data_IF_081679369094
#
_entry.id   IF_081679369094
#
_cell.length_a   1.000
_cell.length_b   1.000
_cell.length_c   1.000
_cell.angle_alpha   90.00
_cell.angle_beta   90.00
_cell.angle_gamma   90.00
#
_symmetry.space_group_name_H-M   'P 1'
#
loop_
_entity.id
_entity.type
_entity.pdbx_description
1 polymer ?
#
# COMPACT_ATOMS: atom_id res chain seq x y z
N UNK A 1 29.82 24.40 77.54
CA UNK A 1 28.83 23.18 77.63
C UNK A 1 28.27 23.32 75.53
N UNK A 2 29.50 22.83 74.96
CA UNK A 2 28.93 22.70 73.08
C UNK A 2 28.13 21.33 73.00
N UNK A 3 26.98 21.74 72.76
CA UNK A 3 25.79 20.87 72.05
C UNK A 3 25.71 20.34 70.88
N UNK A 4 26.58 18.94 70.62
CA UNK A 4 26.70 18.39 69.34
C UNK A 4 25.32 17.71 68.47
N UNK A 5 25.31 18.49 67.32
CA UNK A 5 23.86 18.91 66.34
C UNK A 5 24.09 17.16 65.83
N UNK A 6 22.87 16.02 66.14
CA UNK A 6 22.37 15.49 65.42
C UNK A 6 22.51 15.16 64.14
N UNK A 7 23.52 14.59 62.95
CA UNK A 7 23.91 14.94 61.84
C UNK A 7 23.46 13.71 61.26
N UNK A 8 22.97 12.64 62.23
CA UNK A 8 22.95 11.16 61.65
C UNK A 8 21.11 10.68 60.76
N UNK A 9 20.61 11.64 61.23
CA UNK A 9 18.98 10.89 60.02
C UNK A 9 18.80 11.65 58.81
N UNK A 10 20.00 12.44 58.19
CA UNK A 10 20.16 12.74 56.67
C UNK A 10 20.23 11.82 55.86
N UNK A 11 21.34 10.77 56.13
CA UNK A 11 21.80 9.91 55.34
C UNK A 11 20.92 8.90 55.31
N UNK A 12 20.38 8.26 55.95
CA UNK A 12 19.46 6.95 55.68
C UNK A 12 18.27 7.38 54.95
N UNK A 13 17.79 8.67 54.99
CA UNK A 13 16.60 8.64 54.48
C UNK A 13 16.88 9.30 52.46
N UNK A 14 18.05 9.44 52.51
CA UNK A 14 19.08 9.66 51.15
C UNK A 14 19.30 8.11 50.23
N UNK A 15 19.46 7.14 51.21
CA UNK A 15 19.68 5.78 51.31
C UNK A 15 18.83 5.14 50.99
N UNK A 16 17.79 5.23 51.80
CA UNK A 16 16.32 4.48 50.83
C UNK A 16 16.29 4.80 49.60
N UNK A 17 15.58 5.83 49.41
CA UNK A 17 15.29 6.90 48.50
C UNK A 17 16.22 5.69 46.97
N UNK A 18 17.88 6.13 47.11
CA UNK A 18 18.37 5.45 45.94
C UNK A 18 18.09 4.13 46.32
N UNK A 19 17.97 2.90 47.18
CA UNK A 19 17.63 1.88 47.09
C UNK A 19 16.39 1.55 46.06
N UNK A 20 15.13 2.34 46.51
CA UNK A 20 14.36 2.99 46.07
C UNK A 20 14.03 2.90 44.27
N UNK A 21 14.89 3.74 43.68
CA UNK A 21 15.41 4.04 42.15
C UNK A 21 15.89 2.72 41.96
N UNK A 22 16.85 2.52 42.34
CA UNK A 22 17.47 0.88 41.37
C UNK A 22 16.23 0.37 41.35
N UNK A 23 15.90 -0.03 42.51
CA UNK A 23 14.91 -1.23 42.42
C UNK A 23 13.65 -1.08 41.67
N UNK A 24 12.85 -0.18 41.01
CA UNK A 24 11.99 0.44 40.53
C UNK A 24 12.32 0.48 39.29
N UNK A 25 13.81 1.82 38.91
CA UNK A 25 14.34 2.21 38.06
C UNK A 25 14.67 0.80 36.78
N UNK A 26 14.58 -0.21 37.19
CA UNK A 26 15.02 -1.51 36.04
C UNK A 26 13.71 -1.82 35.86
N UNK A 27 12.29 -1.80 36.92
CA UNK A 27 11.05 -1.96 35.71
C UNK A 27 10.14 -1.01 35.10
N UNK A 28 10.76 0.13 35.09
CA UNK A 28 10.45 1.20 34.66
C UNK A 28 11.35 1.20 33.09
N UNK A 29 12.59 0.81 33.15
CA UNK A 29 13.29 0.74 32.09
C UNK A 29 12.86 -0.52 30.47
N UNK A 30 12.35 -1.94 31.51
CA UNK A 30 11.77 -3.21 30.77
C UNK A 30 10.46 -2.29 30.55
N UNK A 31 9.31 -2.20 31.09
CA UNK A 31 8.17 -1.48 30.51
C UNK A 31 8.65 -0.47 29.10
N UNK A 32 9.36 0.37 29.50
CA UNK A 32 9.64 1.13 28.36
C UNK A 32 10.51 0.21 27.14
N UNK A 33 11.04 -0.51 27.12
CA UNK A 33 11.36 -1.58 26.44
C UNK A 33 10.43 -2.35 25.77
N UNK A 34 9.39 -3.10 26.61
CA UNK A 34 8.00 -3.76 26.04
C UNK A 34 7.50 -3.04 25.25
N UNK A 35 7.28 -1.62 25.66
CA UNK A 35 6.54 -0.83 24.95
C UNK A 35 7.07 -0.12 23.56
N UNK A 36 8.42 0.01 23.48
CA UNK A 36 8.92 0.81 22.61
C UNK A 36 9.65 -0.58 21.37
N UNK A 37 9.12 -1.80 21.82
CA UNK A 37 9.24 -3.44 20.64
C UNK A 37 7.84 -3.35 20.57
N UNK A 38 6.92 -2.88 21.03
CA UNK A 38 5.09 -3.21 20.50
C UNK A 38 5.15 -2.33 19.89
N UNK A 39 5.62 -0.80 20.39
CA UNK A 39 4.61 0.36 19.39
C UNK A 39 6.00 0.17 17.96
N UNK A 40 7.32 -0.85 17.74
CA UNK A 40 7.88 -0.35 16.43
C UNK A 40 7.03 -1.88 15.84
N UNK A 41 6.80 -2.91 16.26
CA UNK A 41 5.79 -3.65 15.58
C UNK A 41 4.17 -3.10 15.16
N UNK A 42 3.75 -2.99 16.56
CA UNK A 42 2.43 -2.19 16.06
C UNK A 42 1.69 -1.24 14.73
N UNK A 43 3.21 -0.22 14.69
CA UNK A 43 2.92 0.88 14.29
C UNK A 43 3.88 0.68 12.56
N UNK A 44 4.00 -0.35 12.17
CA UNK A 44 4.54 -0.68 10.87
C UNK A 44 3.48 -1.35 10.27
N UNK A 45 2.20 -0.34 9.96
CA UNK A 45 0.86 -0.92 8.84
C UNK A 45 1.30 -1.63 7.85
N UNK A 46 2.79 -1.44 7.59
CA UNK A 46 3.22 -2.74 5.73
C UNK A 46 2.96 -4.16 6.29
N UNK A 47 2.90 -4.52 7.62
CA UNK A 47 3.31 -5.87 7.81
C UNK A 47 1.59 -6.71 7.91
N UNK A 48 0.57 -5.58 7.93
CA UNK A 48 -1.11 -5.87 8.62
C UNK A 48 -1.61 -5.84 6.90
N UNK A 49 -1.54 -4.72 5.98
CA UNK A 49 -2.65 -4.50 5.14
C UNK A 49 -2.27 -5.73 4.72
N UNK A 50 -3.28 -6.46 3.90
CA UNK A 50 -3.39 -7.81 3.31
C UNK A 50 -3.12 -6.98 1.49
N UNK A 51 -2.72 -7.48 0.22
CA UNK A 51 -2.76 -7.29 -0.89
C UNK A 51 -4.30 -7.03 -1.32
N UNK A 52 -4.59 -6.33 -1.66
CA UNK A 52 -6.39 -5.94 -1.88
C UNK A 52 -6.67 -5.26 -3.39
N UNK A 53 -7.56 -6.12 -4.38
CA UNK A 53 -8.02 -4.67 -5.21
C UNK A 53 -9.89 -4.73 -4.75
N UNK A 54 -9.77 -3.85 -4.48
CA UNK A 54 -11.14 -3.03 -4.80
C UNK A 54 -11.76 -2.46 -5.43
N UNK A 55 -12.60 -2.92 -6.70
CA UNK A 55 -13.40 -2.32 -7.69
C UNK A 55 -14.83 -1.97 -7.47
N UNK A 56 -15.06 -1.15 -8.29
CA UNK A 56 -16.74 -0.98 -8.43
C UNK A 56 -17.43 -2.10 -8.72
N UNK A 57 -18.30 -2.22 -7.95
CA UNK A 57 -19.30 -3.41 -8.67
C UNK A 57 -19.15 -3.87 -10.40
N UNK A 58 -19.33 -5.01 -10.38
CA UNK A 58 -18.92 -5.52 -12.10
C UNK A 58 -17.88 -5.58 -13.00
N UNK A 59 -16.81 -5.03 -12.32
CA UNK A 59 -15.63 -5.54 -12.46
C UNK A 59 -14.83 -6.32 -11.65
N UNK A 60 -14.38 -7.38 -11.75
CA UNK A 60 -13.85 -8.04 -11.37
C UNK A 60 -12.36 -8.25 -11.57
N UNK A 61 -11.34 -8.19 -9.87
CA UNK A 61 -10.01 -8.44 -9.80
C UNK A 61 -9.64 -9.94 -10.14
N UNK A 62 -8.97 -9.95 -11.66
CA UNK A 62 -8.48 -11.75 -11.38
C UNK A 62 -7.20 -11.55 -10.41
N UNK A 63 -6.23 -11.44 -11.26
CA UNK A 63 -4.51 -11.84 -10.77
C UNK A 63 -4.12 -10.33 -11.24
N UNK A 64 -3.12 -10.17 -9.96
CA UNK A 64 -2.48 -8.50 -9.95
C UNK A 64 -1.25 -8.77 -9.11
N UNK A 65 0.05 -8.48 -9.66
CA UNK A 65 1.25 -8.43 -9.59
C UNK A 65 1.71 -7.01 -9.54
N UNK A 66 2.97 -6.70 -8.66
CA UNK A 66 3.84 -5.66 -8.92
C UNK A 66 5.71 -6.51 -8.45
N UNK A 67 6.15 -6.12 -9.68
CA UNK A 67 7.39 -7.03 -9.62
C UNK A 67 8.57 -5.58 -9.99
N UNK A 68 9.31 -5.75 -9.36
CA UNK A 68 10.43 -4.91 -9.50
C UNK A 68 11.65 -5.24 -10.88
N UNK A 69 11.79 -4.37 -11.58
CA UNK A 69 12.43 -4.64 -13.37
C UNK A 69 13.19 -3.64 -13.30
N UNK A 70 14.87 -4.27 -12.46
CA UNK A 70 16.13 -3.02 -12.62
C UNK A 70 15.60 -2.01 -11.76
N UNK A 71 15.76 -0.80 -12.36
CA UNK A 71 14.79 0.31 -11.88
C UNK A 71 13.35 1.02 -11.76
N UNK A 72 13.12 0.07 -12.64
CA UNK A 72 11.17 0.32 -12.82
C UNK A 72 10.06 -0.77 -12.09
N UNK A 73 8.96 -0.30 -12.03
CA UNK A 73 8.03 -1.32 -11.69
C UNK A 73 7.02 -2.00 -12.75
N UNK A 74 6.86 -3.08 -12.44
CA UNK A 74 5.87 -3.97 -13.55
C UNK A 74 5.03 -4.25 -12.63
N UNK A 75 3.89 -3.40 -13.24
CA UNK A 75 2.41 -4.13 -12.88
C UNK A 75 1.71 -5.24 -13.44
N UNK A 76 1.28 -5.58 -13.32
CA UNK A 76 0.81 -6.77 -14.42
C UNK A 76 -0.94 -6.93 -13.70
N UNK A 77 -1.56 -6.28 -14.57
CA UNK A 77 -2.93 -6.50 -13.59
C UNK A 77 -3.97 -7.34 -14.65
N UNK A 78 -5.14 -8.41 -14.25
CA UNK A 78 -5.96 -8.98 -15.12
C UNK A 78 -7.52 -8.44 -14.39
N UNK A 79 -8.25 -8.00 -15.41
CA UNK A 79 -9.88 -7.85 -14.82
C UNK A 79 -11.01 -9.13 -15.65
N UNK A 80 -11.90 -8.76 -15.25
CA UNK A 80 -12.83 -9.81 -15.50
C UNK A 80 -13.83 -8.78 -15.84
N UNK A 81 -14.52 -9.21 -16.97
CA UNK A 81 -16.12 -8.98 -17.15
C UNK A 81 -17.27 -9.27 -15.94
N UNK A 82 -17.70 -8.61 -15.02
CA UNK A 82 -18.51 -9.50 -13.93
C UNK A 82 -19.93 -9.38 -14.33
N UNK A 83 -20.08 -8.05 -14.99
CA UNK A 83 -21.57 -7.50 -15.96
C UNK A 83 -22.17 -8.87 -16.69
N UNK A 84 -23.52 -8.47 -16.71
CA UNK A 84 -24.70 -9.81 -17.63
C UNK A 84 -24.26 -8.72 -19.17
N UNK A 85 -23.68 -7.80 -19.66
CA UNK A 85 -23.64 -7.62 -20.98
C UNK A 85 -22.14 -7.38 -21.27
N UNK A 86 -21.70 -7.36 -22.75
CA UNK A 86 -20.42 -7.00 -23.40
C UNK A 86 -19.99 -5.80 -23.43
N UNK A 87 -18.97 -5.79 -22.79
CA UNK A 87 -17.94 -4.54 -22.59
C UNK A 87 -16.73 -4.29 -23.54
N UNK A 88 -16.40 -3.05 -24.12
CA UNK A 88 -15.17 -2.51 -24.71
C UNK A 88 -14.42 -1.69 -24.22
N UNK A 89 -13.52 -2.26 -23.40
CA UNK A 89 -12.38 -1.25 -22.73
C UNK A 89 -12.40 0.06 -23.57
N UNK A 90 -12.32 1.09 -23.36
CA UNK A 90 -11.75 2.37 -23.85
C UNK A 90 -10.33 2.73 -23.42
N UNK A 91 -10.44 3.37 -21.74
CA UNK A 91 -9.11 3.75 -21.22
C UNK A 91 -9.00 3.01 -20.01
N UNK A 92 -7.88 2.44 -19.84
CA UNK A 92 -7.65 2.03 -18.41
C UNK A 92 -6.45 3.07 -18.18
N UNK A 93 -6.57 3.60 -16.65
CA UNK A 93 -5.44 4.66 -16.12
C UNK A 93 -5.22 3.77 -14.68
N UNK A 94 -3.68 3.97 -14.68
CA UNK A 94 -3.02 3.50 -13.51
C UNK A 94 -2.68 4.56 -12.81
N UNK A 95 -2.91 5.01 -11.26
CA UNK A 95 -2.50 6.24 -10.65
C UNK A 95 -1.79 6.17 -9.38
N UNK A 96 -0.07 6.65 -10.00
CA UNK A 96 0.65 6.27 -8.31
C UNK A 96 0.81 7.35 -8.22
N UNK A 97 0.88 7.71 -6.30
CA UNK A 97 1.48 8.24 -5.94
C UNK A 97 3.15 8.24 -5.69
N UNK A 98 3.97 9.30 -6.52
CA UNK A 98 5.33 9.63 -6.35
C UNK A 98 5.92 9.74 -4.72
N UNK A 99 6.57 8.99 -4.89
CA UNK A 99 7.40 9.00 -3.14
C UNK A 99 8.21 10.04 -3.00
N UNK A 100 8.74 10.87 -3.72
CA UNK A 100 9.87 11.77 -3.73
C UNK A 100 9.14 13.29 -3.90
N UNK A 101 8.08 13.52 -4.87
CA UNK A 101 7.85 14.80 -5.42
C UNK A 101 5.96 14.87 -4.93
N UNK A 102 5.69 13.55 -3.53
CA UNK A 102 4.63 13.72 -3.25
C UNK A 102 3.41 13.86 -4.59
N UNK A 103 3.48 14.01 -5.46
CA UNK A 103 3.00 14.15 -6.76
C UNK A 103 2.35 12.90 -7.07
N UNK A 104 1.03 12.98 -7.92
CA UNK A 104 0.46 11.61 -8.73
C UNK A 104 0.94 11.31 -10.12
N UNK A 105 1.51 10.57 -10.53
CA UNK A 105 1.73 10.21 -12.12
C UNK A 105 0.80 9.35 -12.09
N UNK A 106 0.16 9.34 -13.66
CA UNK A 106 -0.55 8.37 -14.05
C UNK A 106 -0.50 8.19 -15.36
N UNK A 107 -0.59 6.56 -15.42
CA UNK A 107 0.01 6.20 -16.69
C UNK A 107 -1.41 5.31 -17.52
N UNK A 108 -1.70 5.61 -18.80
CA UNK A 108 -2.70 5.72 -19.12
C UNK A 108 -2.33 4.43 -20.51
N UNK A 109 -3.47 3.63 -20.57
CA UNK A 109 -3.81 2.71 -21.80
C UNK A 109 -4.94 3.15 -22.48
N UNK A 110 -5.29 3.88 -23.79
CA UNK A 110 -6.51 4.56 -24.70
C UNK A 110 -6.26 3.86 -25.89
N UNK A 111 -7.96 3.28 -26.14
CA UNK A 111 -8.02 3.26 -27.53
C UNK A 111 -6.50 2.37 -28.32
N UNK A 112 -6.23 1.20 -27.77
CA UNK A 112 -4.89 0.10 -27.89
C UNK A 112 -3.66 0.75 -27.94
N UNK A 113 -3.50 2.08 -27.70
CA UNK A 113 -2.81 2.77 -27.33
C UNK A 113 -1.77 2.69 -26.09
N UNK A 114 -0.64 2.80 -26.15
CA UNK A 114 -0.10 3.49 -24.78
C UNK A 114 0.35 4.94 -24.60
N UNK A 115 0.44 5.75 -23.71
CA UNK A 115 0.99 7.21 -23.96
C UNK A 115 2.15 6.60 -22.99
N UNK A 116 2.81 5.55 -22.03
CA UNK A 116 3.92 5.66 -21.89
C UNK A 116 3.93 4.18 -21.73
N UNK A 117 5.40 3.29 -21.52
CA UNK A 117 5.06 1.87 -21.24
C UNK A 117 4.41 1.08 -21.05
N UNK A 118 3.72 0.59 -21.48
CA UNK A 118 2.91 -0.13 -21.24
C UNK A 118 2.68 -1.44 -22.18
N UNK A 119 1.63 -2.89 -22.01
CA UNK A 119 1.77 -4.09 -23.08
C UNK A 119 0.05 -4.45 -22.95
N UNK A 120 -1.05 -4.27 -23.23
CA UNK A 120 -2.06 -5.18 -22.87
C UNK A 120 -2.47 -6.10 -23.93
N UNK A 121 -3.05 -6.98 -23.08
CA UNK A 121 -3.46 -8.30 -23.86
C UNK A 121 -5.38 -7.94 -23.39
N UNK A 122 -5.69 -7.08 -24.41
CA UNK A 122 -7.39 -7.13 -24.61
C UNK A 122 -8.22 -7.77 -25.67
N UNK A 123 -8.54 -8.50 -25.56
CA UNK A 123 -9.50 -8.78 -26.84
C UNK A 123 -10.23 -7.76 -28.11
N UNK A 124 -10.09 -8.15 -29.43
CA UNK A 124 -10.72 -7.20 -30.29
C UNK A 124 -12.06 -7.01 -30.35
N UNK A 125 -12.45 -8.47 -29.65
CA UNK A 125 -14.13 -8.34 -29.45
C UNK A 125 -14.43 -7.67 -28.20
N UNK A 126 -15.54 -7.11 -28.30
CA UNK A 126 -16.25 -7.34 -27.07
C UNK A 126 -16.13 -8.81 -25.98
N UNK A 127 -16.46 -8.14 -24.47
CA UNK A 127 -15.57 -8.92 -23.32
C UNK A 127 -17.20 -9.45 -22.85
N UNK A 128 -17.62 -10.46 -23.08
CA UNK A 128 -19.21 -10.88 -22.58
C UNK A 128 -18.58 -11.50 -21.13
N UNK A 129 -19.37 -11.76 -19.94
CA UNK A 129 -19.39 -11.90 -18.84
C UNK A 129 -18.60 -13.44 -18.57
N UNK A 130 -17.22 -13.54 -17.47
CA UNK A 130 -16.88 -14.82 -17.34
C UNK A 130 -15.82 -15.18 -18.70
N UNK A 131 -15.78 -14.41 -19.81
CA UNK A 131 -14.65 -14.57 -20.44
C UNK A 131 -13.59 -14.18 -20.38
N UNK A 132 -12.70 -14.56 -21.64
CA UNK A 132 -10.97 -14.30 -20.96
C UNK A 132 -11.09 -12.82 -20.09
N UNK A 133 -9.95 -13.01 -19.21
CA UNK A 133 -9.79 -11.94 -18.50
C UNK A 133 -8.90 -11.11 -19.56
N UNK A 134 -9.16 -9.45 -19.20
CA UNK A 134 -8.04 -8.39 -19.98
C UNK A 134 -7.16 -8.11 -19.14
N UNK A 135 -5.65 -8.67 -19.58
CA UNK A 135 -4.60 -8.70 -18.70
C UNK A 135 -4.11 -7.12 -19.67
N UNK A 136 -3.67 -6.19 -18.56
CA UNK A 136 -2.70 -4.71 -18.39
C UNK A 136 -1.32 -5.33 -17.79
N UNK A 137 -0.44 -4.57 -18.55
CA UNK A 137 1.32 -4.46 -18.03
C UNK A 137 1.56 -3.09 -17.75
N UNK A 138 1.93 -2.13 -17.08
CA UNK A 138 2.50 -0.89 -16.86
C UNK A 138 3.32 -0.94 -16.34
N UNK A 139 4.58 -0.35 -16.94
CA UNK A 139 6.29 0.07 -17.00
C UNK A 139 6.04 1.30 -15.85
N UNK A 140 5.61 1.13 -14.66
CA UNK A 140 5.84 2.34 -13.90
C UNK A 140 7.59 2.84 -13.72
N UNK A 141 7.57 4.12 -14.33
CA UNK A 141 9.09 4.12 -13.75
C UNK A 141 9.29 5.58 -12.80
N UNK A 142 10.16 5.24 -11.82
CA UNK A 142 10.15 5.55 -10.56
C UNK A 142 11.77 6.65 -10.44
N UNK A 143 11.75 7.97 -9.74
CA UNK A 143 13.44 7.84 -9.91
C UNK A 143 13.77 7.34 -8.43
N UNK A 144 13.01 6.60 -7.29
CA UNK A 144 13.53 5.65 -6.78
C UNK A 144 12.17 4.19 -6.38
N UNK A 145 13.13 3.06 -6.85
CA UNK A 145 12.47 2.13 -6.88
C UNK A 145 11.99 1.71 -4.99
N UNK A 146 10.43 1.15 -5.04
CA UNK A 146 10.15 0.76 -3.49
C UNK A 146 10.89 0.01 -3.09
N UNK A 147 11.13 -0.09 -1.68
CA UNK A 147 11.65 -0.97 -0.90
C UNK A 147 10.86 -3.04 -1.45
N UNK A 148 11.30 -3.60 -1.77
CA UNK A 148 10.75 -4.95 -1.89
C UNK A 148 10.14 -5.40 -0.34
N UNK A 149 8.76 -5.81 -0.93
CA UNK A 149 7.94 -6.21 0.39
C UNK A 149 7.35 -4.67 1.29
N UNK A 150 7.40 -3.97 0.28
CA UNK A 150 6.15 -2.59 0.70
C UNK A 150 5.25 -2.50 -0.06
N UNK A 151 4.12 -2.45 0.51
CA UNK A 151 2.85 -2.08 0.10
C UNK A 151 2.33 -0.63 -0.83
N UNK A 152 2.32 -0.82 -1.91
CA UNK A 152 1.87 0.14 -2.66
C UNK A 152 0.64 0.45 -3.16
N UNK A 153 -0.14 1.65 -2.99
CA UNK A 153 -1.37 2.12 -2.92
C UNK A 153 -1.78 2.78 -4.61
N UNK A 154 -2.35 1.85 -5.06
CA UNK A 154 -2.76 2.79 -6.37
C UNK A 154 -4.24 3.04 -6.91
N UNK A 155 -4.45 4.07 -7.70
CA UNK A 155 -5.71 4.29 -7.94
C UNK A 155 -6.00 3.69 -9.17
N UNK A 156 -7.12 3.05 -9.57
CA UNK A 156 -7.40 2.44 -10.99
C UNK A 156 -8.78 2.79 -11.76
N UNK A 157 -8.57 3.18 -12.65
CA UNK A 157 -9.76 4.02 -13.65
C UNK A 157 -10.32 3.32 -14.83
N UNK A 158 -11.18 2.51 -15.15
CA UNK A 158 -11.41 2.26 -16.49
C UNK A 158 -12.42 3.31 -16.88
N UNK A 159 -12.64 3.32 -18.41
CA UNK A 159 -13.80 3.87 -19.73
C UNK A 159 -14.24 2.99 -20.18
N UNK A 160 -15.21 2.08 -20.29
CA UNK A 160 -15.69 1.00 -21.22
C UNK A 160 -17.07 1.29 -22.07
N UNK A 161 -16.97 0.68 -22.89
CA UNK A 161 -18.54 1.21 -23.81
C UNK A 161 -19.01 -0.07 -23.72
N UNK A 162 -20.54 -0.16 -23.19
CA UNK A 162 -21.35 -1.08 -23.17
C UNK A 162 -21.67 -1.57 -24.49
N UNK A 163 -21.52 -3.19 -25.54
CA UNK A 163 -21.92 -3.10 -26.41
C UNK A 163 -23.08 -3.14 -27.23
N UNK A 164 -23.68 -3.57 -26.66
CA UNK A 164 -25.76 -3.37 -26.61
C UNK A 164 -25.78 -2.05 -26.33
N UNK A 165 -25.83 -1.02 -25.75
CA UNK A 165 -26.49 0.09 -25.48
C UNK A 165 -25.65 1.02 -26.52
N UNK A 166 -24.42 0.79 -26.62
CA UNK A 166 -23.24 2.15 -27.04
C UNK A 166 -23.20 3.26 -26.01
N UNK A 167 -23.58 2.82 -25.09
CA UNK A 167 -23.14 4.32 -24.13
C UNK A 167 -21.69 3.69 -22.77
N UNK A 168 -21.17 4.74 -22.73
CA UNK A 168 -19.79 5.07 -22.24
C UNK A 168 -19.66 4.80 -20.82
N UNK A 169 -19.12 4.05 -19.94
CA UNK A 169 -19.58 4.47 -18.10
C UNK A 169 -17.53 4.50 -17.99
N UNK A 170 -17.77 4.71 -16.74
CA UNK A 170 -16.44 4.49 -16.26
C UNK A 170 -16.80 3.94 -14.55
N UNK A 171 -15.76 3.31 -14.30
CA UNK A 171 -15.15 2.31 -13.25
C UNK A 171 -13.96 3.16 -12.44
N UNK A 172 -14.19 3.29 -11.62
CA UNK A 172 -12.69 3.15 -10.80
C UNK A 172 -12.59 1.91 -9.29
N UNK A 173 -11.25 2.14 -8.66
CA UNK A 173 -11.19 1.03 -7.75
C UNK A 173 -9.35 1.66 -7.02
N UNK A 174 -9.41 0.60 -6.13
CA UNK A 174 -8.21 1.29 -5.51
C UNK A 174 -7.38 -0.46 -5.50
N UNK A 175 -5.69 -0.35 -6.10
CA UNK A 175 -5.29 -1.68 -5.64
C UNK A 175 -3.93 -1.34 -4.58
N UNK A 176 -4.42 -2.19 -3.67
CA UNK A 176 -3.03 -2.23 -2.58
C UNK A 176 -2.04 -3.89 -3.23
N UNK A 177 -1.09 -3.39 -4.04
CA UNK A 177 0.17 -4.55 -3.60
C UNK A 177 1.33 -4.17 -3.34
N UNK A 178 2.02 -5.77 -2.88
CA UNK A 178 2.95 -5.72 -2.41
C UNK A 178 4.44 -5.60 -3.89
N UNK A 179 5.27 -5.39 -3.45
CA UNK A 179 6.12 -5.07 -4.61
C UNK A 179 7.13 -6.52 -4.21
N UNK A 180 6.98 -7.24 -5.26
CA UNK A 180 7.87 -8.30 -5.25
C UNK A 180 9.33 -8.57 -5.77
#
# INVERSE_FOLDING_TARGET
MAKAKNSAGKTRKGQAAFEYLVTYGWALILIFGIIAILYAYIFKPEFYVAESCDMAPGIDCGTFMLALSGSDMVLNLSLRNGMEFAIEPQEVNITVKDFIDAGEKTYSWKDRNCNSECMATVPISAIGRGEMPMTFWFELRGNDPPIPGSLQRMKFSMLYKITETGSVHRTAGILNVKVS
#
